data_IF_608828487521
#
_entry.id   IF_608828487521
#
_cell.length_a   1.000
_cell.length_b   1.000
_cell.length_c   1.000
_cell.angle_alpha   90.00
_cell.angle_beta   90.00
_cell.angle_gamma   90.00
#
_symmetry.space_group_name_H-M   'P 1'
#
loop_
_entity.id
_entity.type
_entity.pdbx_description
1 polymer ?
#
# COMPACT_ATOMS: atom_id res chain seq x y z
N UNK A 1 13.34 -3.92 1.85
CA UNK A 1 11.74 -2.75 2.23
C UNK A 1 12.66 -1.78 2.33
N UNK A 2 11.58 -0.90 2.43
CA UNK A 2 11.30 0.96 2.47
C UNK A 2 12.33 1.24 3.69
N UNK A 3 12.82 2.27 3.86
CA UNK A 3 13.27 3.20 5.59
C UNK A 3 12.42 3.37 6.13
N UNK A 4 12.60 3.74 7.19
CA UNK A 4 11.48 4.60 8.02
C UNK A 4 11.21 6.03 7.60
N UNK A 5 12.60 6.83 6.66
CA UNK A 5 12.92 7.97 5.82
C UNK A 5 11.86 8.18 4.94
N UNK A 6 11.95 7.18 4.52
CA UNK A 6 10.96 6.81 2.94
C UNK A 6 9.50 7.15 3.02
N UNK A 7 9.28 5.53 3.99
CA UNK A 7 8.23 6.49 4.42
C UNK A 7 7.23 7.47 4.70
N UNK A 8 8.17 8.22 5.74
CA UNK A 8 7.86 9.43 6.30
C UNK A 8 7.62 10.53 4.86
N UNK A 9 8.45 10.12 4.02
CA UNK A 9 8.66 11.60 3.17
C UNK A 9 7.53 11.34 1.96
N UNK A 10 7.37 10.06 1.94
CA UNK A 10 6.25 9.56 0.73
C UNK A 10 4.74 10.28 1.60
N UNK A 11 4.61 10.02 2.63
CA UNK A 11 3.73 10.49 3.78
C UNK A 11 3.08 12.16 3.25
N UNK A 12 4.38 12.25 3.83
CA UNK A 12 4.33 13.73 3.97
C UNK A 12 4.15 14.40 2.11
N UNK A 13 4.58 13.64 1.04
CA UNK A 13 5.08 14.22 0.03
C UNK A 13 2.95 13.74 -0.63
N UNK A 14 2.80 13.06 -0.44
CA UNK A 14 1.08 12.44 -0.36
C UNK A 14 0.45 13.23 0.30
N UNK A 15 0.41 13.75 1.61
CA UNK A 15 -0.33 14.48 2.22
C UNK A 15 -0.54 16.12 1.95
N UNK A 16 1.13 16.71 1.25
CA UNK A 16 1.03 18.14 0.57
C UNK A 16 0.46 18.14 -0.66
N UNK A 17 0.45 16.95 -1.18
CA UNK A 17 -0.30 17.23 -2.82
C UNK A 17 -2.01 16.81 -2.31
N UNK A 18 -2.88 16.01 -1.47
CA UNK A 18 -3.78 15.87 -1.28
C UNK A 18 -4.53 17.76 -0.85
N UNK A 19 -3.86 17.97 0.50
CA UNK A 19 -3.79 19.27 0.42
C UNK A 19 -4.05 20.32 -0.11
N UNK A 20 -3.01 20.44 -1.42
CA UNK A 20 -2.73 20.98 -2.57
C UNK A 20 -4.11 20.95 -3.10
N UNK A 21 -4.46 19.79 -3.55
CA UNK A 21 -5.79 19.79 -4.15
C UNK A 21 -7.08 20.06 -3.39
N UNK A 22 -7.36 19.84 -2.30
CA UNK A 22 -8.18 20.05 -1.15
C UNK A 22 -8.26 21.83 -1.19
N UNK A 23 -7.37 22.55 -1.31
CA UNK A 23 -7.45 24.08 -1.17
C UNK A 23 -7.77 24.93 -2.71
N UNK A 24 -8.01 24.14 -3.62
CA UNK A 24 -8.12 24.57 -4.60
C UNK A 24 -9.57 25.05 -4.45
N UNK A 25 -9.94 26.65 -4.47
CA UNK A 25 -11.39 27.12 -4.41
C UNK A 25 -12.21 26.98 -5.19
N UNK A 26 -11.82 26.12 -6.58
CA UNK A 26 -12.18 25.67 -7.46
C UNK A 26 -13.14 24.51 -7.42
N UNK A 27 -14.00 23.92 -7.85
CA UNK A 27 -14.03 22.04 -8.35
C UNK A 27 -13.25 21.90 -9.00
N UNK A 28 -12.52 19.99 -8.19
CA UNK A 28 -11.79 19.56 -9.00
C UNK A 28 -12.45 19.41 -10.88
N UNK A 29 -11.26 18.89 -11.69
CA UNK A 29 -11.55 18.65 -13.46
C UNK A 29 -11.96 17.00 -12.93
N UNK A 30 -12.58 16.50 -13.78
CA UNK A 30 -12.53 15.08 -13.73
C UNK A 30 -10.89 14.25 -13.74
N UNK A 31 -10.16 14.81 -13.93
CA UNK A 31 -8.12 14.28 -14.79
C UNK A 31 -8.21 14.66 -12.47
N UNK A 32 -8.15 15.72 -11.78
CA UNK A 32 -7.88 15.82 -10.76
C UNK A 32 -8.54 15.39 -9.75
N UNK A 33 -9.43 14.86 -9.95
CA UNK A 33 -10.62 14.19 -8.91
C UNK A 33 -9.90 12.58 -9.03
N UNK A 34 -9.62 12.06 -10.14
CA UNK A 34 -8.63 11.07 -10.61
C UNK A 34 -7.77 10.70 -10.40
N UNK A 35 -6.36 11.86 -9.94
CA UNK A 35 -5.44 12.48 -9.68
C UNK A 35 -5.85 12.27 -8.24
N UNK A 36 -6.05 12.88 -7.64
CA UNK A 36 -6.67 12.72 -6.17
C UNK A 36 -7.17 11.09 -5.57
N UNK A 37 -7.75 10.67 -6.22
CA UNK A 37 -8.20 8.85 -5.79
C UNK A 37 -6.81 8.29 -6.05
N UNK A 38 -5.82 8.26 -7.00
CA UNK A 38 -4.80 7.79 -6.24
C UNK A 38 -3.68 8.59 -5.42
N UNK A 39 -3.78 9.02 -5.35
CA UNK A 39 -2.77 9.90 -4.27
C UNK A 39 -3.59 9.17 -2.94
N UNK A 40 -4.51 9.60 -2.66
CA UNK A 40 -5.54 8.92 -1.53
C UNK A 40 -5.10 7.23 -1.32
N UNK A 41 -4.76 6.15 -2.82
CA UNK A 41 -4.75 4.81 -2.65
C UNK A 41 -3.46 4.60 -2.43
N UNK A 42 -2.30 5.38 -2.88
CA UNK A 42 -0.97 5.52 -2.63
C UNK A 42 -0.81 5.71 -1.17
N UNK A 43 -1.21 6.98 -0.29
CA UNK A 43 -1.34 6.73 0.80
C UNK A 43 -1.60 6.27 1.61
N UNK A 44 -2.55 5.09 1.50
CA UNK A 44 -3.59 4.24 2.31
C UNK A 44 -2.32 2.87 2.14
N UNK A 45 -1.82 2.76 0.80
CA UNK A 45 -0.40 1.59 1.29
C UNK A 45 0.83 1.88 1.80
N UNK A 46 0.96 3.15 2.01
CA UNK A 46 2.17 3.72 2.94
C UNK A 46 2.16 3.52 4.25
N UNK A 47 0.38 3.95 4.86
CA UNK A 47 -0.08 3.64 5.94
C UNK A 47 0.13 2.25 6.60
N UNK A 48 -0.19 1.19 5.44
CA UNK A 48 -0.59 -0.38 5.74
C UNK A 48 1.68 -0.79 5.55
N UNK A 49 2.25 -0.07 5.00
CA UNK A 49 3.75 -0.46 5.43
C UNK A 49 4.25 -0.22 6.72
N UNK A 50 3.57 1.65 6.83
CA UNK A 50 4.16 1.90 8.40
C UNK A 50 3.66 1.27 9.97
N UNK A 51 1.92 0.70 9.39
CA UNK A 51 1.37 -0.33 10.28
C UNK A 51 1.86 -1.48 10.46
N UNK A 52 2.07 -2.33 9.33
CA UNK A 52 2.88 -3.70 9.36
C UNK A 52 4.41 -3.99 9.99
N UNK A 53 4.97 -2.87 9.66
CA UNK A 53 6.02 -2.05 10.92
C UNK A 53 5.99 -2.33 12.29
N UNK A 54 5.21 -1.39 12.37
CA UNK A 54 4.89 -0.87 13.72
C UNK A 54 4.10 -2.34 14.77
N UNK A 55 4.04 -3.02 13.95
CA UNK A 55 3.47 -4.80 14.19
C UNK A 55 4.27 -5.22 14.17
N UNK A 56 5.75 -5.33 13.82
CA UNK A 56 6.38 -6.33 13.69
C UNK A 56 6.40 -7.64 12.60
N UNK A 57 5.14 -6.94 11.78
CA UNK A 57 4.81 -8.29 10.53
C UNK A 57 5.66 -7.99 9.12
N UNK A 58 6.71 -8.52 9.54
CA UNK A 58 7.46 -8.43 8.19
C UNK A 58 6.77 -9.02 7.03
N UNK A 59 6.35 -9.93 7.05
CA UNK A 59 5.33 -10.58 5.50
C UNK A 59 4.86 -9.44 5.25
N UNK A 60 3.60 -8.64 5.93
CA UNK A 60 3.07 -7.93 5.36
C UNK A 60 3.42 -6.48 4.77
N UNK A 61 4.72 -6.21 5.68
CA UNK A 61 5.29 -4.82 5.25
C UNK A 61 5.87 -5.40 3.99
N UNK A 62 6.47 -6.04 4.02
CA UNK A 62 7.26 -6.71 2.03
C UNK A 62 6.10 -6.78 1.29
N UNK A 63 4.83 -7.16 1.78
CA UNK A 63 3.96 -7.65 0.71
C UNK A 63 3.15 -6.05 0.10
N UNK A 64 3.17 -4.97 1.49
CA UNK A 64 2.45 -3.60 0.92
C UNK A 64 3.73 -2.63 0.19
N UNK A 65 5.04 -3.02 0.64
CA UNK A 65 6.05 -2.57 0.26
C UNK A 65 6.50 -3.20 -2.07
N UNK A 66 6.11 -4.44 -1.92
CA UNK A 66 6.01 -5.25 -3.16
C UNK A 66 4.34 -4.28 -4.16
N UNK A 67 3.19 -3.99 -3.57
CA UNK A 67 2.08 -3.36 -3.56
C UNK A 67 2.37 -2.41 -4.15
N UNK A 68 3.18 -1.01 -3.41
CA UNK A 68 3.66 0.51 -3.41
C UNK A 68 4.27 0.09 -4.92
N UNK A 69 5.51 -0.85 -5.32
CA UNK A 69 6.22 -0.60 -6.30
C UNK A 69 5.67 -1.18 -7.46
N UNK A 70 4.49 -1.66 -7.22
CA UNK A 70 3.72 -1.95 -8.83
C UNK A 70 3.00 -1.40 -8.78
N UNK A 71 2.35 -0.17 -7.97
CA UNK A 71 0.81 0.63 -8.07
C UNK A 71 1.52 1.98 -8.55
N UNK A 72 2.86 2.42 -9.07
CA UNK A 72 3.58 3.31 -9.81
C UNK A 72 3.53 3.21 -11.27
N UNK A 73 4.21 1.98 -11.26
CA UNK A 73 4.13 1.91 -13.28
C UNK A 73 3.10 1.41 -13.77
N UNK A 74 2.35 0.28 -12.79
CA UNK A 74 1.25 -0.29 -13.73
C UNK A 74 -0.16 -0.44 -13.09
N UNK A 75 -0.19 0.25 -11.85
CA UNK A 75 -1.73 0.51 -11.32
C UNK A 75 -2.45 1.53 -12.28
N UNK A 76 -1.82 2.77 -12.98
CA UNK A 76 -2.56 3.70 -13.27
C UNK A 76 -3.04 3.47 -14.87
N UNK A 77 -1.87 2.83 -15.60
CA UNK A 77 -2.37 2.34 -16.78
C UNK A 77 -3.41 1.38 -17.37
N UNK A 78 -3.73 0.08 -16.28
CA UNK A 78 -4.15 -1.15 -16.29
C UNK A 78 -4.90 -1.26 -14.85
N UNK A 79 -5.74 -0.62 -14.43
CA UNK A 79 -6.40 -0.91 -13.42
C UNK A 79 -7.09 -2.21 -13.02
N UNK A 80 -8.02 -2.71 -14.40
CA UNK A 80 -8.36 -3.91 -14.33
C UNK A 80 -7.45 -4.93 -14.15
N UNK A 81 -6.41 -4.91 -14.98
CA UNK A 81 -5.18 -6.15 -14.80
C UNK A 81 -4.43 -5.85 -13.57
N UNK A 82 -4.11 -4.87 -12.89
CA UNK A 82 -3.72 -4.59 -11.60
C UNK A 82 -4.39 -5.03 -10.62
N UNK A 83 -6.05 -4.99 -10.73
CA UNK A 83 -6.90 -5.78 -9.75
C UNK A 83 -6.56 -7.24 -9.80
N UNK A 84 -6.95 -7.53 -10.68
CA UNK A 84 -7.19 -8.92 -10.77
C UNK A 84 -5.34 -9.72 -10.59
N UNK A 85 -4.41 -9.30 -10.37
CA UNK A 85 -3.47 -9.65 -10.42
C UNK A 85 -3.06 -9.27 -9.11
N UNK A 86 -3.50 -8.36 -8.37
CA UNK A 86 -2.77 -8.07 -6.79
C UNK A 86 -4.09 -9.17 -6.20
N UNK A 87 -5.23 -9.62 -6.87
CA UNK A 87 -5.88 -10.63 -6.23
C UNK A 87 -5.54 -11.86 -6.22
N UNK A 88 -4.14 -12.25 -7.45
CA UNK A 88 -3.81 -13.59 -7.59
C UNK A 88 -2.59 -13.18 -6.59
N UNK A 89 -1.71 -12.50 -6.31
CA UNK A 89 -0.56 -12.08 -5.45
C UNK A 89 -0.80 -12.28 -4.14
N UNK A 90 -2.70 -11.71 -3.78
CA UNK A 90 -3.06 -11.65 -2.64
C UNK A 90 -3.10 -13.35 -1.77
N UNK A 91 -3.80 -14.35 -2.84
CA UNK A 91 -4.29 -15.05 -2.75
C UNK A 91 -2.78 -16.51 -2.23
N UNK A 92 -1.96 -16.01 -3.05
CA UNK A 92 -0.62 -16.71 -2.66
C UNK A 92 0.42 -15.93 -1.52
N UNK A 93 0.31 -14.89 -1.05
CA UNK A 93 0.47 -14.48 0.03
C UNK A 93 -0.37 -14.71 1.62
N UNK A 94 -1.28 -14.87 1.00
CA UNK A 94 -2.49 -15.49 2.46
C UNK A 94 -1.85 -16.93 2.30
N UNK A 95 -2.06 -17.82 1.49
CA UNK A 95 -0.77 -19.36 1.46
C UNK A 95 0.09 -18.82 2.40
N UNK A 96 1.36 -18.64 1.89
CA UNK A 96 2.19 -18.12 2.69
C UNK A 96 2.11 -17.83 4.09
N UNK A 97 1.04 -17.06 4.06
CA UNK A 97 1.38 -16.24 5.68
C UNK A 97 0.31 -17.22 6.61
N UNK A 98 -0.57 -18.27 6.02
CA UNK A 98 -0.86 -19.33 6.96
C UNK A 98 -0.17 -20.54 7.24
N UNK A 99 0.61 -20.96 5.94
CA UNK A 99 2.16 -21.31 6.68
C UNK A 99 2.91 -20.70 7.62
N UNK A 100 3.54 -19.71 7.47
CA UNK A 100 3.90 -19.07 8.53
C UNK A 100 3.13 -18.79 10.16
N UNK A 101 1.79 -18.47 9.93
CA UNK A 101 1.10 -18.39 11.10
C UNK A 101 0.79 -19.97 11.79
N UNK A 102 0.97 -20.80 10.86
CA UNK A 102 1.03 -22.39 11.53
C UNK A 102 2.59 -22.57 12.33
N UNK A 103 3.42 -22.12 12.24
CA UNK A 103 4.92 -22.16 12.90
C UNK A 103 4.70 -21.86 14.40
N UNK A 104 4.06 -20.61 14.29
CA UNK A 104 3.28 -19.88 15.33
C UNK A 104 2.90 -20.35 16.49
N UNK A 105 1.80 -21.52 16.08
CA UNK A 105 0.59 -22.28 16.97
C UNK A 105 1.81 -23.27 17.78
N UNK A 106 2.55 -24.19 16.89
CA UNK A 106 3.64 -25.16 16.96
C UNK A 106 4.32 -25.18 17.78
N UNK A 107 5.17 -23.66 18.35
CA UNK A 107 6.27 -23.65 19.30
C UNK A 107 5.43 -22.87 20.71
N UNK A 108 4.31 -22.67 20.52
CA UNK A 108 3.58 -22.58 21.49
C UNK A 108 2.82 -24.18 22.50
N UNK A 109 3.11 -25.02 22.07
CA UNK A 109 2.80 -26.63 22.62
C UNK A 109 3.99 -27.13 23.22
N UNK A 110 4.42 -26.61 23.28
CA UNK A 110 6.48 -26.85 24.05
C UNK A 110 6.55 -26.85 25.37
#
# INVERSE_FOLDING_TARGET
MMSEEQIQGLLQELGGELDHLSSLERPLTKEEEKHRKRLQFRKYVVDRIKEARAKGQKSDELFNTTYYSMLVPWGEKHPLLFFLWMRIIRARWWGISAYNYGDVWEKKEK
#
